data_IF_789479063173
#
_entry.id   IF_789479063173
#
_cell.length_a   1.000
_cell.length_b   1.000
_cell.length_c   1.000
_cell.angle_alpha   90.00
_cell.angle_beta   90.00
_cell.angle_gamma   90.00
#
_symmetry.space_group_name_H-M   'P 1'
#
loop_
_entity.id
_entity.type
_entity.pdbx_description
1 polymer ?
#
# COMPACT_ATOMS: atom_id res chain seq x y z
N UNK A 1 16.03 10.36 -6.20
CA UNK A 1 15.22 9.32 -6.07
C UNK A 1 14.58 9.53 -4.55
N UNK A 2 16.09 8.81 -3.56
CA UNK A 2 15.48 8.67 -2.48
C UNK A 2 15.27 9.82 -1.77
N UNK A 3 15.22 10.86 -1.85
CA UNK A 3 15.48 12.16 -1.72
C UNK A 3 13.78 12.43 -1.31
N UNK A 4 12.66 12.18 -2.53
CA UNK A 4 11.26 12.32 -2.60
C UNK A 4 10.89 11.55 -1.67
N UNK A 5 11.25 9.70 -1.32
CA UNK A 5 10.35 8.93 -0.71
C UNK A 5 10.59 9.09 0.86
N UNK A 6 11.84 10.14 1.16
CA UNK A 6 12.52 10.42 2.59
C UNK A 6 10.86 11.65 3.00
N UNK A 7 10.78 12.82 1.39
CA UNK A 7 9.68 13.97 1.96
C UNK A 7 8.47 13.43 1.95
N UNK A 8 7.75 12.25 1.41
CA UNK A 8 7.00 10.87 1.73
C UNK A 8 7.03 10.54 2.88
N UNK A 9 7.68 10.46 3.40
CA UNK A 9 7.59 9.92 5.00
C UNK A 9 7.20 10.90 5.95
N UNK A 10 8.09 11.81 5.74
CA UNK A 10 7.62 12.68 6.49
C UNK A 10 6.25 13.65 6.28
N UNK A 11 5.94 13.58 5.12
CA UNK A 11 4.34 14.25 4.75
C UNK A 11 3.62 13.26 5.79
N UNK A 12 3.76 12.03 5.41
CA UNK A 12 3.37 11.24 6.12
C UNK A 12 2.93 10.90 7.64
N UNK A 13 4.04 11.16 8.20
CA UNK A 13 4.10 11.08 9.43
C UNK A 13 3.76 12.90 10.05
N UNK A 14 3.68 13.90 9.57
CA UNK A 14 2.94 14.63 9.61
C UNK A 14 1.23 15.13 9.32
N UNK A 15 0.76 14.04 8.49
CA UNK A 15 -0.72 13.56 7.78
C UNK A 15 -0.43 15.22 6.97
N UNK A 16 0.01 15.86 6.25
CA UNK A 16 0.18 16.99 5.42
C UNK A 16 -0.09 16.65 3.87
N UNK A 17 -1.45 16.01 3.49
CA UNK A 17 -2.21 15.84 2.12
C UNK A 17 -1.33 16.52 0.93
N UNK A 18 -1.32 17.69 0.96
CA UNK A 18 -0.76 18.59 -0.05
C UNK A 18 0.85 18.13 0.04
N UNK A 19 1.75 18.20 1.22
CA UNK A 19 2.76 17.53 0.64
C UNK A 19 3.06 16.06 -0.14
N UNK A 20 2.34 15.37 0.62
CA UNK A 20 2.06 13.81 -0.24
C UNK A 20 1.72 14.13 -1.28
N UNK A 21 0.65 14.77 -1.97
CA UNK A 21 0.14 14.30 -3.12
C UNK A 21 1.28 15.67 -4.12
N UNK A 22 1.65 16.43 -3.52
CA UNK A 22 2.87 16.84 -4.32
C UNK A 22 4.12 15.98 -4.34
N UNK A 23 4.36 15.14 -3.44
CA UNK A 23 5.79 14.27 -3.53
C UNK A 23 5.42 13.02 -4.07
N UNK A 24 4.15 12.69 -4.84
CA UNK A 24 3.57 11.47 -5.40
C UNK A 24 3.82 12.16 -7.25
N UNK A 25 3.42 13.18 -7.49
CA UNK A 25 3.67 13.89 -8.73
C UNK A 25 4.77 13.49 -9.20
N UNK A 26 5.10 14.73 -8.41
CA UNK A 26 7.15 14.08 -8.39
C UNK A 26 7.64 13.15 -8.78
N UNK A 27 7.17 12.01 -8.12
CA UNK A 27 7.93 10.85 -7.65
C UNK A 27 7.49 10.29 -9.50
N UNK A 28 6.15 10.77 -9.48
CA UNK A 28 5.72 10.05 -11.19
C UNK A 28 5.99 10.82 -12.42
N UNK A 29 6.60 11.76 -12.02
CA UNK A 29 7.39 12.87 -13.28
C UNK A 29 8.79 12.19 -13.49
N UNK A 30 9.27 12.03 -12.14
CA UNK A 30 10.75 11.37 -12.30
C UNK A 30 10.64 9.31 -12.71
N UNK A 31 9.38 9.29 -12.85
CA UNK A 31 9.67 7.94 -13.47
C UNK A 31 9.13 7.71 -14.92
N UNK A 32 8.60 8.82 -15.45
CA UNK A 32 7.99 9.11 -16.74
C UNK A 32 9.95 9.51 -17.06
N UNK A 33 10.76 10.04 -16.64
CA UNK A 33 12.15 9.91 -17.37
C UNK A 33 13.01 8.93 -16.93
N UNK A 34 12.54 7.67 -16.51
CA UNK A 34 13.52 6.87 -16.77
C UNK A 34 13.67 6.12 -15.37
N UNK A 35 12.58 5.52 -14.74
CA UNK A 35 12.97 4.74 -13.46
C UNK A 35 12.96 3.43 -13.72
N UNK A 36 13.34 2.64 -12.46
CA UNK A 36 13.23 1.63 -11.83
C UNK A 36 12.37 1.19 -11.61
N UNK A 37 11.81 -0.10 -11.67
CA UNK A 37 10.63 -1.02 -11.93
C UNK A 37 9.86 -0.88 -10.51
N UNK A 38 11.44 -1.74 -9.47
CA UNK A 38 11.18 -2.00 -8.43
C UNK A 38 10.55 -0.69 -7.35
N UNK A 39 11.42 -0.01 -7.82
CA UNK A 39 10.74 1.68 -7.12
C UNK A 39 9.46 2.10 -7.25
N UNK A 40 9.33 1.83 -8.59
CA UNK A 40 7.32 2.24 -8.90
C UNK A 40 7.17 1.27 -8.07
N UNK A 41 6.94 -0.37 -7.82
CA UNK A 41 6.34 -1.09 -7.27
C UNK A 41 6.24 0.02 -5.74
N UNK A 42 7.27 0.57 -5.27
CA UNK A 42 7.36 1.17 -3.67
C UNK A 42 6.62 2.17 -3.78
N UNK A 43 6.77 3.15 -4.46
CA UNK A 43 5.87 4.18 -5.00
C UNK A 43 4.01 3.70 -4.79
N UNK A 44 3.83 3.00 -5.36
CA UNK A 44 2.38 2.33 -5.45
C UNK A 44 1.90 2.03 -3.57
N UNK A 45 2.85 1.28 -2.97
CA UNK A 45 2.71 0.99 -1.74
C UNK A 45 2.14 2.54 -0.91
N UNK A 46 3.20 3.80 -0.82
CA UNK A 46 3.06 5.11 -0.27
C UNK A 46 1.50 5.51 -0.91
N UNK A 47 1.31 5.61 -2.23
CA UNK A 47 0.09 5.98 -2.94
C UNK A 47 -1.23 5.27 -2.35
N UNK A 48 -1.06 3.94 -2.47
CA UNK A 48 -1.88 3.08 -1.25
C UNK A 48 -2.29 4.08 -0.19
N UNK A 49 -0.76 4.05 0.66
CA UNK A 49 -1.47 4.39 2.00
C UNK A 49 -1.75 5.70 2.18
N UNK A 50 -1.63 6.61 1.04
CA UNK A 50 -2.21 7.74 0.68
C UNK A 50 -3.75 7.78 0.55
N UNK A 51 -3.91 6.99 -0.23
CA UNK A 51 -5.42 6.84 -0.48
C UNK A 51 -5.91 6.00 0.57
N UNK A 52 -5.82 5.48 1.35
CA UNK A 52 -6.31 4.73 3.03
C UNK A 52 -6.20 6.36 3.83
N UNK A 53 -5.38 7.21 3.75
CA UNK A 53 -5.19 8.72 4.77
C UNK A 53 -6.74 9.37 4.10
N UNK A 54 -6.26 9.48 2.88
CA UNK A 54 -7.57 10.08 2.27
C UNK A 54 -9.13 9.68 2.08
N UNK A 55 -9.40 8.56 2.88
CA UNK A 55 -10.67 7.40 2.86
C UNK A 55 -11.09 6.73 1.33
N UNK A 56 -9.89 6.83 0.83
CA UNK A 56 -10.16 6.45 -0.81
C UNK A 56 -9.89 4.81 -0.63
N UNK A 57 -10.77 4.05 -0.10
CA UNK A 57 -10.79 2.21 0.08
C UNK A 57 -10.59 1.56 -0.77
N UNK A 58 -11.53 1.88 -2.26
CA UNK A 58 -11.38 1.23 -3.28
C UNK A 58 -10.18 1.61 -3.98
N UNK A 59 -9.27 2.48 -4.39
CA UNK A 59 -7.99 2.41 -4.69
C UNK A 59 -7.27 2.02 -3.65
N UNK A 60 -7.49 2.17 -2.53
CA UNK A 60 -6.42 1.87 -1.86
C UNK A 60 -6.21 0.24 -1.87
N UNK A 61 -6.92 -0.70 -1.66
CA UNK A 61 -7.42 -1.62 -1.39
C UNK A 61 -6.24 -2.46 -3.23
N UNK A 62 -7.17 -2.22 -4.05
CA UNK A 62 -6.41 -2.18 -5.16
C UNK A 62 -4.85 -2.49 -5.45
N UNK A 63 -4.60 -1.06 -5.00
CA UNK A 63 -3.48 -0.75 -5.03
C UNK A 63 -1.92 -1.52 -4.47
N UNK A 64 -3.08 -2.19 -3.10
CA UNK A 64 -2.27 -2.84 -1.95
C UNK A 64 -2.23 -4.47 -2.48
N UNK A 65 -3.51 -4.42 -2.87
CA UNK A 65 -3.53 -5.93 -3.57
C UNK A 65 -2.27 -6.70 -4.50
N UNK A 66 -2.21 -5.57 -5.47
CA UNK A 66 -1.00 -5.62 -6.53
C UNK A 66 -0.03 -5.59 -5.67
N UNK A 67 0.65 -5.09 -4.66
CA UNK A 67 1.71 -4.52 -4.08
C UNK A 67 2.22 -6.08 -3.43
N UNK A 68 1.36 -6.62 -2.41
CA UNK A 68 1.85 -7.84 -1.66
C UNK A 68 2.52 -8.98 -2.13
N UNK A 69 2.08 -8.89 -3.64
CA UNK A 69 3.27 -9.79 -4.29
C UNK A 69 5.08 -9.30 -4.66
N UNK A 70 5.00 -8.17 -4.20
CA UNK A 70 5.95 -7.47 -5.14
C UNK A 70 6.42 -6.70 -3.66
N UNK A 71 6.02 -6.44 -3.16
CA UNK A 71 6.64 -5.81 -1.74
C UNK A 71 7.73 -5.96 -0.93
N UNK A 72 9.02 -5.03 -1.15
CA UNK A 72 10.03 -4.98 -1.15
C UNK A 72 10.31 -3.55 0.28
N UNK A 73 9.43 -3.09 0.60
CA UNK A 73 9.59 -1.81 1.50
C UNK A 73 9.52 -2.03 2.49
N UNK A 74 10.60 -3.01 3.49
CA UNK A 74 10.86 -3.18 5.24
C UNK A 74 10.74 -1.98 5.84
N UNK A 75 11.20 -0.50 4.83
CA UNK A 75 11.43 0.91 6.25
C UNK A 75 10.34 1.49 6.39
N UNK A 76 9.16 1.03 5.51
CA UNK A 76 7.67 1.55 6.24
C UNK A 76 7.25 0.90 7.18
N UNK A 77 6.97 -0.20 7.12
CA UNK A 77 6.43 -1.34 7.86
C UNK A 77 6.73 -2.69 7.79
N UNK A 78 6.83 -3.58 9.03
CA UNK A 78 6.72 -4.66 8.86
C UNK A 78 5.66 -5.28 8.25
N UNK A 79 6.15 -6.29 7.70
CA UNK A 79 5.39 -6.84 6.40
C UNK A 79 4.14 -7.43 6.80
N UNK A 80 4.08 -7.76 8.12
CA UNK A 80 2.82 -8.18 9.52
C UNK A 80 1.46 -7.33 9.37
N UNK A 81 2.21 -5.80 9.52
CA UNK A 81 1.32 -4.83 9.15
C UNK A 81 0.87 -4.29 8.12
N UNK A 82 2.04 -4.33 6.99
CA UNK A 82 1.51 -4.48 5.99
C UNK A 82 0.31 -5.20 5.16
N UNK A 83 0.35 -6.78 5.34
CA UNK A 83 -0.74 -7.47 5.49
C UNK A 83 -2.12 -6.93 6.18
N UNK A 84 -1.95 -7.11 7.34
CA UNK A 84 -3.08 -6.21 7.95
C UNK A 84 -3.63 -5.34 7.61
N UNK A 85 -3.15 -4.14 7.00
CA UNK A 85 -3.84 -2.90 6.55
C UNK A 85 -4.38 -3.01 4.84
N UNK A 86 -3.50 -4.09 4.58
CA UNK A 86 -4.12 -4.75 2.78
C UNK A 86 -5.52 -5.61 3.32
N UNK A 87 -5.35 -6.30 4.26
CA UNK A 87 -6.97 -7.35 4.49
C UNK A 87 -7.88 -6.02 5.17
N UNK A 88 -7.55 -5.30 5.72
CA UNK A 88 -8.69 -4.30 6.37
C UNK A 88 -9.27 -3.66 5.43
N UNK A 89 -8.40 -3.29 4.16
CA UNK A 89 -8.68 -2.11 3.54
C UNK A 89 -9.71 -3.49 2.14
N UNK A 90 -9.18 -3.85 2.46
CA UNK A 90 -9.80 -5.04 1.36
C UNK A 90 -11.36 -5.47 1.71
N UNK A 91 -11.07 -5.67 3.18
CA UNK A 91 -12.72 -5.79 4.13
C UNK A 91 -13.84 -4.82 3.83
N UNK A 92 -12.89 -3.47 3.87
CA UNK A 92 -13.87 -2.50 3.58
C UNK A 92 -14.46 -2.02 2.62
N UNK A 93 -13.52 -2.29 1.47
CA UNK A 93 -13.83 -2.21 -0.22
C UNK A 93 -14.38 -2.77 -1.04
N UNK A 94 -14.50 -4.16 -0.56
CA UNK A 94 -15.16 -5.32 -1.43
C UNK A 94 -15.98 -6.40 -0.64
N UNK A 95 -17.03 -6.94 -1.22
CA UNK A 95 -18.64 -7.43 -0.98
C UNK A 95 -17.87 -8.88 -0.76
N UNK A 96 -18.23 -9.21 -0.03
CA UNK A 96 -17.90 -10.76 1.04
C UNK A 96 -17.64 -11.65 0.04
N UNK A 97 -18.30 -11.64 -2.03
CA UNK A 97 -17.68 -12.52 -2.73
C UNK A 97 -16.78 -12.89 -3.15
N UNK A 98 -16.29 -11.41 -3.55
CA UNK A 98 -14.68 -10.74 -3.85
C UNK A 98 -13.57 -10.88 -2.82
N UNK A 99 -13.98 -10.75 -1.82
CA UNK A 99 -12.99 -10.96 -0.70
C UNK A 99 -12.61 -12.82 -0.55
N UNK A 100 -13.80 -12.97 -0.38
CA UNK A 100 -12.95 -14.92 -0.46
C UNK A 100 -12.07 -15.18 -1.86
N UNK A 101 -12.45 -14.83 -2.77
CA UNK A 101 -11.82 -14.92 -3.87
C UNK A 101 -10.32 -13.99 -3.82
N UNK A 102 -10.05 -12.86 -3.56
CA UNK A 102 -9.06 -12.32 -3.75
C UNK A 102 -8.01 -12.43 -2.24
N UNK A 103 -8.70 -12.39 -0.96
CA UNK A 103 -7.90 -13.00 -0.12
C UNK A 103 -7.62 -14.31 0.58
N UNK A 104 -8.51 -15.67 0.09
CA UNK A 104 -8.37 -16.75 -0.13
C UNK A 104 -7.46 -17.33 -1.21
N UNK A 105 -7.42 -16.82 -2.48
CA UNK A 105 -6.41 -17.03 -3.34
C UNK A 105 -4.51 -16.84 -3.21
N UNK A 106 -4.30 -15.60 -2.26
CA UNK A 106 -3.67 -14.79 -2.07
C UNK A 106 -2.68 -16.51 -0.60
N UNK A 107 -2.08 -16.67 -0.73
CA UNK A 107 -1.03 -18.39 0.13
C UNK A 107 -1.30 -17.36 1.23
N UNK A 108 -0.41 -16.23 1.07
CA UNK A 108 0.80 -15.34 2.60
C UNK A 108 -0.32 -14.68 3.35
N UNK A 109 -1.79 -14.79 2.72
CA UNK A 109 -2.56 -13.56 3.60
C UNK A 109 -3.84 -14.59 4.83
N UNK A 110 -3.39 -16.34 4.30
CA UNK A 110 -3.79 -16.96 4.79
C UNK A 110 -3.05 -17.40 6.46
N UNK A 111 -1.63 -17.33 6.17
CA UNK A 111 -1.15 -17.86 6.86
C UNK A 111 -0.93 -16.38 8.24
N UNK A 112 -1.00 -15.06 8.04
CA UNK A 112 -1.70 -14.22 9.01
C UNK A 112 -3.06 -14.20 9.65
N UNK A 113 -4.23 -14.44 8.98
CA UNK A 113 -5.42 -14.63 9.45
C UNK A 113 -5.71 -15.60 10.48
N UNK A 114 -4.96 -16.65 10.57
CA UNK A 114 -5.38 -18.17 11.36
C UNK A 114 -4.79 -18.24 12.72
N UNK A 115 -3.99 -16.78 13.14
CA UNK A 115 -3.87 -16.43 14.51
C UNK A 115 -5.04 -16.23 15.09
N UNK A 116 -5.51 -15.05 14.46
CA UNK A 116 -6.64 -14.30 15.18
C UNK A 116 -8.23 -15.11 14.98
N UNK A 117 -8.48 -16.03 13.98
CA UNK A 117 -9.48 -16.39 13.42
C UNK A 117 -9.68 -18.20 14.97
N UNK A 118 -8.54 -18.12 15.61
CA UNK A 118 -8.71 -19.24 16.75
C UNK A 118 -8.31 -18.78 18.17
N UNK A 119 -8.49 -17.30 18.24
CA UNK A 119 -8.95 -16.69 19.49
C UNK A 119 -10.55 -16.21 19.53
#
# INVERSE_FOLDING_TARGET
>A
MDLVFYTLQIGLFYMDFDLISKSIDKAKNLFEEGGDWERKNRLKVYEGLYCMATRNFKKAASLFLDSISTFTTYELFTYDTFIFYTVLTSVISLDRVSLKQKVLSSSSSLHCLFPWIRR
#
